data_IF_355414307846
#
_entry.id   IF_355414307846
#
_cell.length_a   1.000
_cell.length_b   1.000
_cell.length_c   1.000
_cell.angle_alpha   90.00
_cell.angle_beta   90.00
_cell.angle_gamma   90.00
#
_symmetry.space_group_name_H-M   'P 1'
#
loop_
_entity.id
_entity.type
_entity.pdbx_description
1 polymer ?
#
# COMPACT_ATOMS: atom_id res chain seq x y z
N UNK A 1 -12.98 10.14 -10.25
CA UNK A 1 -12.14 8.91 -10.86
C UNK A 1 -12.04 8.53 -9.17
N UNK A 2 -11.23 6.86 -8.90
CA UNK A 2 -10.79 6.40 -7.94
C UNK A 2 -9.62 6.60 -7.88
N UNK A 3 -8.44 6.76 -6.94
CA UNK A 3 -7.44 6.49 -6.60
C UNK A 3 -6.44 5.82 -7.96
N UNK A 4 -7.27 4.38 -8.19
CA UNK A 4 -6.80 2.92 -8.48
C UNK A 4 -6.75 3.48 -9.96
N UNK A 5 -7.63 4.07 -10.50
CA UNK A 5 -8.19 4.55 -11.45
C UNK A 5 -6.90 5.71 -12.35
N UNK A 6 -6.75 6.24 -11.27
CA UNK A 6 -5.94 7.35 -11.64
C UNK A 6 -4.24 6.98 -11.97
N UNK A 7 -4.20 5.75 -10.92
CA UNK A 7 -2.82 5.22 -11.37
C UNK A 7 -2.45 4.44 -12.56
N UNK A 8 -3.35 3.56 -12.62
CA UNK A 8 -3.67 2.83 -13.81
C UNK A 8 -3.58 3.32 -14.97
N UNK A 9 -4.37 4.75 -14.99
CA UNK A 9 -4.37 5.74 -16.38
C UNK A 9 -2.67 6.16 -16.13
N UNK A 10 -2.16 6.60 -15.34
CA UNK A 10 -0.69 6.81 -15.36
C UNK A 10 0.46 5.88 -16.01
N UNK A 11 0.14 4.71 -15.53
CA UNK A 11 0.57 3.38 -16.15
C UNK A 11 0.57 3.25 -17.41
N UNK A 12 -0.77 3.53 -18.16
CA UNK A 12 -0.93 3.75 -19.13
C UNK A 12 -0.31 4.10 -19.84
N UNK A 13 -0.44 5.58 -19.89
CA UNK A 13 0.38 6.76 -20.25
C UNK A 13 2.01 6.60 -20.80
N UNK A 14 2.32 6.06 -19.95
CA UNK A 14 3.90 5.04 -19.19
C UNK A 14 4.28 3.72 -20.47
N UNK A 15 2.95 3.30 -20.51
CA UNK A 15 2.98 2.11 -21.34
C UNK A 15 3.79 1.01 -20.33
N UNK A 16 3.19 1.08 -19.24
CA UNK A 16 3.95 0.29 -18.26
C UNK A 16 2.55 -0.57 -17.09
N UNK A 17 3.15 -1.88 -16.35
CA UNK A 17 1.91 -2.21 -15.33
C UNK A 17 2.43 -2.40 -14.43
N UNK A 18 1.51 -2.28 -12.90
CA UNK A 18 2.33 -2.81 -12.32
C UNK A 18 1.06 -3.95 -11.67
N UNK A 19 1.33 -4.21 -10.31
CA UNK A 19 0.10 -4.81 -9.06
C UNK A 19 -0.31 -3.90 -8.22
N UNK A 20 -1.52 -4.70 -7.90
CA UNK A 20 -2.81 -3.72 -7.49
C UNK A 20 -2.72 -4.55 -5.67
N UNK A 21 -2.96 -3.97 -4.61
CA UNK A 21 -3.49 -5.22 -3.63
C UNK A 21 -4.86 -4.39 -3.45
N UNK A 22 -6.16 -5.75 -4.38
CA UNK A 22 -7.18 -5.37 -3.94
C UNK A 22 -7.79 -5.51 -2.48
N UNK A 23 -8.75 -4.30 -2.31
CA UNK A 23 -9.29 -3.99 -1.15
C UNK A 23 -8.85 -2.83 -0.40
N UNK A 24 -7.97 -2.42 -0.99
CA UNK A 24 -6.77 -1.34 -0.36
C UNK A 24 -7.06 0.00 -1.73
N UNK A 25 -7.33 -0.05 -2.14
CA UNK A 25 -7.65 1.27 -3.08
C UNK A 25 -8.10 2.46 -2.22
N UNK A 26 -8.53 2.62 -1.38
CA UNK A 26 -7.91 3.99 -0.62
C UNK A 26 -7.16 4.09 0.56
N UNK A 27 -6.35 3.21 0.13
CA UNK A 27 -5.17 3.27 1.01
C UNK A 27 -3.69 4.07 0.34
N UNK A 28 -4.26 3.63 -1.41
CA UNK A 28 -3.30 4.06 -1.91
C UNK A 28 -2.79 5.75 -2.10
N UNK A 29 -1.59 5.71 -2.02
CA UNK A 29 -0.55 7.12 -1.90
C UNK A 29 -0.15 7.86 -3.25
N UNK A 30 -0.17 6.38 -3.63
CA UNK A 30 0.61 7.10 -5.00
C UNK A 30 1.50 5.83 -5.94
N UNK A 31 2.12 6.08 -6.98
CA UNK A 31 3.41 6.05 -7.49
C UNK A 31 4.48 6.44 -7.89
N UNK A 32 5.19 5.05 -7.09
CA UNK A 32 7.01 5.71 -7.60
C UNK A 32 7.41 4.46 -8.66
N UNK A 33 8.87 5.17 -9.19
CA UNK A 33 9.75 4.21 -9.88
C UNK A 33 10.74 3.90 -8.97
N UNK A 34 11.00 2.05 -9.62
CA UNK A 34 12.18 2.03 -8.33
C UNK A 34 13.49 1.86 -9.24
N UNK A 35 14.49 2.25 -9.62
CA UNK A 35 15.86 1.62 -9.94
C UNK A 35 16.01 -0.05 -9.60
N UNK A 36 16.25 -0.72 -10.45
CA UNK A 36 16.42 -2.10 -10.32
C UNK A 36 17.77 -2.64 -11.11
N UNK A 37 18.73 -2.82 -11.02
CA UNK A 37 19.55 -3.78 -11.99
C UNK A 37 19.16 -3.98 -13.41
N UNK A 38 17.91 -4.37 -13.38
CA UNK A 38 17.23 -5.16 -14.97
C UNK A 38 16.32 -3.51 -15.47
N UNK A 39 16.65 -2.58 -14.73
CA UNK A 39 15.41 -1.14 -15.23
C UNK A 39 15.36 -0.14 -14.48
N UNK A 40 14.46 0.33 -14.77
CA UNK A 40 12.98 0.64 -13.94
C UNK A 40 11.80 0.06 -13.40
N UNK A 41 11.26 -0.15 -12.55
CA UNK A 41 9.91 -0.61 -12.55
C UNK A 41 8.64 0.42 -11.75
N UNK A 42 7.91 0.33 -12.01
CA UNK A 42 6.70 1.41 -11.66
C UNK A 42 6.29 0.30 -9.99
N UNK A 43 6.12 1.21 -9.13
CA UNK A 43 5.28 0.34 -8.35
C UNK A 43 4.34 1.54 -7.37
N UNK A 44 2.96 0.43 -7.34
CA UNK A 44 2.02 1.13 -6.50
C UNK A 44 2.56 1.58 -5.24
N UNK A 45 2.61 2.57 -4.38
CA UNK A 45 2.62 3.11 -3.14
C UNK A 45 0.96 2.85 -2.34
N UNK A 46 1.34 2.09 -1.05
CA UNK A 46 0.04 2.20 -0.21
C UNK A 46 0.61 2.47 1.20
N UNK A 47 -0.43 3.49 2.32
CA UNK A 47 -0.30 3.75 3.76
C UNK A 47 -0.85 2.47 4.22
N UNK A 48 0.50 2.02 5.20
CA UNK A 48 0.43 0.57 6.14
C UNK A 48 -1.24 0.75 6.85
N UNK A 49 -1.14 2.07 7.55
CA UNK A 49 -1.91 2.74 8.82
C UNK A 49 -3.51 2.57 8.37
N UNK A 50 -3.29 3.52 6.68
CA UNK A 50 -4.94 2.96 6.18
C UNK A 50 -5.31 1.52 5.87
N UNK A 51 -4.08 0.57 5.54
CA UNK A 51 -4.57 -0.52 4.98
C UNK A 51 -5.08 -1.57 6.43
N UNK A 52 -4.43 -1.17 7.41
CA UNK A 52 -4.73 -1.94 8.34
C UNK A 52 -6.34 -1.40 8.94
N UNK A 53 -6.20 -0.19 9.07
CA UNK A 53 -7.77 0.24 9.63
C UNK A 53 -8.78 -0.36 8.48
N UNK A 54 -8.71 -0.44 7.16
CA UNK A 54 -9.82 -1.16 6.33
C UNK A 54 -9.97 -2.16 6.91
N UNK A 55 -8.78 -3.12 6.50
CA UNK A 55 -8.77 -4.31 7.46
C UNK A 55 -9.84 -5.04 8.92
N UNK A 56 -9.34 -3.50 9.88
CA UNK A 56 -9.88 -3.45 11.33
C UNK A 56 -11.75 -3.39 11.32
N UNK A 57 -11.86 -2.67 9.89
CA UNK A 57 -13.53 -2.17 10.17
C UNK A 57 -13.76 -3.09 9.17
N UNK A 58 -13.25 -4.41 8.45
CA UNK A 58 -13.80 -5.77 8.07
C UNK A 58 -14.08 -7.22 8.92
N UNK A 59 -13.47 -6.82 10.14
CA UNK A 59 -13.18 -7.86 10.68
C UNK A 59 -14.48 -8.05 11.87
N UNK A 60 -14.69 -9.73 12.18
CA UNK A 60 -15.75 -9.54 13.13
C UNK A 60 -15.16 -10.14 14.28
N UNK A 61 -14.66 -9.27 15.13
CA UNK A 61 -13.90 -9.72 16.70
C UNK A 61 -13.96 -8.25 17.08
N UNK A 62 -13.95 -8.36 18.55
CA UNK A 62 -14.30 -7.67 19.69
C UNK A 62 -12.91 -6.28 19.51
N UNK A 63 -14.40 -5.26 19.29
CA UNK A 63 -13.62 -3.52 19.07
C UNK A 63 -11.94 -3.84 19.55
N UNK A 64 -11.77 -4.27 20.62
CA UNK A 64 -10.32 -3.55 21.33
C UNK A 64 -9.33 -5.06 20.77
N UNK A 65 -9.63 -5.91 19.82
CA UNK A 65 -8.70 -6.56 19.33
C UNK A 65 -8.78 -6.30 18.01
N UNK A 66 -9.36 -5.64 17.15
CA UNK A 66 -9.29 -5.41 16.07
C UNK A 66 -8.41 -4.96 15.09
N UNK A 67 -7.44 -4.10 15.61
CA UNK A 67 -6.07 -3.32 14.96
C UNK A 67 -4.77 -4.53 15.27
N UNK A 68 -5.25 -4.95 15.90
CA UNK A 68 -3.84 -6.51 16.68
C UNK A 68 -4.15 -7.62 15.61
N UNK A 69 -5.86 -7.93 15.61
CA UNK A 69 -6.14 -8.80 14.50
C UNK A 69 -5.48 -8.45 13.36
N UNK A 70 -6.09 -7.15 12.66
CA UNK A 70 -5.68 -6.69 11.54
C UNK A 70 -3.95 -6.50 11.25
N UNK A 71 -3.50 -6.13 11.98
CA UNK A 71 -1.89 -6.23 11.58
C UNK A 71 -1.16 -7.45 11.76
N UNK A 72 -1.83 -8.26 12.58
CA UNK A 72 -1.66 -10.14 12.21
C UNK A 72 -1.82 -10.95 11.20
N UNK A 73 -3.35 -10.38 10.48
CA UNK A 73 -3.57 -10.44 9.03
C UNK A 73 -3.07 -10.20 8.10
N UNK A 74 -2.65 -8.64 7.98
CA UNK A 74 -1.71 -8.18 7.57
C UNK A 74 -0.31 -8.46 7.27
N UNK A 75 0.39 -9.01 8.32
CA UNK A 75 1.61 -9.36 8.04
C UNK A 75 1.91 -10.86 7.88
N UNK A 76 0.21 -11.37 7.66
CA UNK A 76 0.88 -13.01 6.68
C UNK A 76 0.16 -13.26 5.66
N UNK A 77 -0.39 -11.95 5.24
CA UNK A 77 -1.47 -12.77 3.93
C UNK A 77 -1.12 -11.58 2.81
N UNK A 78 -0.42 -10.40 3.07
CA UNK A 78 0.01 -9.53 2.37
C UNK A 78 1.67 -9.64 1.74
N UNK A 79 1.90 -10.57 1.48
CA UNK A 79 2.83 -10.87 0.38
C UNK A 79 3.28 -10.15 -0.65
N UNK A 80 4.34 -10.33 -1.25
CA UNK A 80 5.32 -9.52 -2.05
C UNK A 80 5.81 -10.37 -2.93
N UNK A 81 5.88 -9.83 -4.30
CA UNK A 81 6.78 -10.74 -5.36
C UNK A 81 7.37 -9.14 -5.55
N UNK A 82 8.29 -9.76 -6.83
CA UNK A 82 9.31 -8.84 -7.00
C UNK A 82 8.44 -7.36 -7.62
N UNK A 83 7.48 -6.88 -7.97
CA UNK A 83 7.18 -6.09 -8.67
C UNK A 83 5.34 -5.66 -8.42
N UNK A 84 5.54 -6.29 -6.97
CA UNK A 84 4.05 -5.81 -5.74
C UNK A 84 4.48 -4.48 -5.66
N UNK A 85 3.47 -3.68 -4.88
CA UNK A 85 3.17 -2.79 -4.43
C UNK A 85 4.10 -2.83 -2.64
N UNK A 86 4.50 -1.41 -2.32
CA UNK A 86 4.96 -1.36 -1.37
C UNK A 86 3.94 -0.53 -0.40
N UNK A 87 3.96 -0.99 0.85
CA UNK A 87 3.18 -0.60 1.93
C UNK A 87 4.54 0.13 2.57
N UNK A 88 4.01 1.34 3.31
CA UNK A 88 4.79 2.37 3.63
C UNK A 88 4.22 2.78 5.19
N UNK A 89 4.92 3.12 6.51
CA UNK A 89 4.40 3.35 7.52
C UNK A 89 4.96 5.20 7.44
N UNK A 90 4.16 5.45 8.00
CA UNK A 90 4.47 6.60 8.27
C UNK A 90 4.99 6.96 9.96
N UNK A 91 5.84 7.91 9.74
CA UNK A 91 6.60 8.07 11.01
C UNK A 91 6.74 9.57 11.13
N UNK A 92 6.44 10.07 12.32
CA UNK A 92 6.41 11.76 12.71
C UNK A 92 7.75 11.98 13.01
N UNK A 93 8.73 12.80 12.11
CA UNK A 93 9.83 13.56 12.82
C UNK A 93 9.66 14.66 13.67
N UNK A 94 9.95 15.29 14.44
CA UNK A 94 10.00 16.72 14.93
C UNK A 94 11.17 17.32 14.58
N UNK A 95 11.38 18.43 14.04
CA UNK A 95 12.86 18.83 14.05
C UNK A 95 13.49 19.21 14.45
N UNK A 96 13.00 19.02 16.16
CA UNK A 96 14.12 19.25 17.21
C UNK A 96 14.65 18.01 17.13
N UNK A 97 14.52 16.60 16.82
CA UNK A 97 15.34 15.41 16.52
C UNK A 97 16.25 15.40 15.27
N UNK A 98 15.86 16.25 14.19
CA UNK A 98 17.10 16.38 13.19
C UNK A 98 18.10 16.98 14.13
#
# INVERSE_FOLDING_TARGET
MTKREIIQKALENMDETSQFADGFDDAIIGLAQHLTPEGVISVVIYDETKCIEILAAGMDVPEDQKHEAAQEFFDFNVHMGPTTPIFVRRVEVLEEEL
#
